data_IF_047736613711
#
_entry.id   IF_047736613711
#
_cell.length_a   1.000
_cell.length_b   1.000
_cell.length_c   1.000
_cell.angle_alpha   90.00
_cell.angle_beta   90.00
_cell.angle_gamma   90.00
#
_symmetry.space_group_name_H-M   'P 1'
#
loop_
_entity.id
_entity.type
_entity.pdbx_description
1 polymer ?
#
# COMPACT_ATOMS: atom_id res chain seq x y z
N UNK A 1 18.73 1.22 55.58
CA UNK A 1 19.11 0.23 54.59
C UNK A 1 18.62 0.91 53.36
N UNK A 2 19.25 1.35 51.76
CA UNK A 2 18.09 1.88 51.04
C UNK A 2 18.22 1.27 50.00
N UNK A 3 17.08 1.22 49.66
CA UNK A 3 16.25 0.06 48.61
C UNK A 3 17.19 1.08 46.97
N UNK A 4 17.83 -0.12 46.23
CA UNK A 4 17.89 0.84 44.65
C UNK A 4 16.36 0.28 44.03
N UNK A 5 16.11 1.58 43.52
CA UNK A 5 15.40 1.25 41.76
C UNK A 5 15.80 1.10 40.93
N UNK A 6 15.29 -0.26 40.30
CA UNK A 6 15.74 -1.04 38.69
C UNK A 6 15.17 0.28 38.18
N UNK A 7 15.73 1.38 37.75
CA UNK A 7 15.51 1.88 36.41
C UNK A 7 15.59 0.62 35.05
N UNK A 8 14.52 -0.01 34.40
CA UNK A 8 14.24 -0.68 32.90
C UNK A 8 14.52 0.58 31.87
N UNK A 9 15.83 0.46 31.89
CA UNK A 9 15.68 1.19 30.19
C UNK A 9 15.46 0.33 28.99
N UNK A 10 14.23 1.19 28.71
CA UNK A 10 13.53 0.96 27.04
C UNK A 10 14.65 0.86 25.91
N UNK A 11 15.17 -0.15 25.75
CA UNK A 11 15.98 -0.13 24.43
C UNK A 11 14.90 -0.17 22.97
N UNK A 12 14.90 1.38 22.80
CA UNK A 12 14.10 1.29 21.39
C UNK A 12 15.18 0.75 20.28
N UNK A 13 14.95 0.27 19.14
CA UNK A 13 16.23 -0.32 18.23
C UNK A 13 15.11 1.04 17.80
N UNK A 14 16.71 1.96 17.86
CA UNK A 14 16.91 3.22 16.91
C UNK A 14 17.32 2.63 15.50
N UNK A 15 16.86 2.29 14.36
CA UNK A 15 16.68 2.24 12.56
C UNK A 15 18.43 3.10 12.84
N UNK A 16 19.12 2.55 12.85
CA UNK A 16 20.66 2.95 12.50
C UNK A 16 20.52 3.43 10.75
N UNK A 17 19.87 4.34 10.89
CA UNK A 17 20.42 5.34 9.55
C UNK A 17 21.58 5.20 9.32
N UNK A 18 22.65 4.71 8.37
CA UNK A 18 23.84 4.82 7.98
C UNK A 18 24.62 5.94 8.28
N UNK A 19 25.57 6.38 8.71
CA UNK A 19 26.18 7.52 8.61
C UNK A 19 26.41 8.25 7.44
N UNK A 20 25.88 9.33 6.72
CA UNK A 20 26.49 9.52 5.80
C UNK A 20 27.59 9.87 5.18
N UNK A 21 28.46 10.00 6.61
CA UNK A 21 30.03 10.15 6.68
C UNK A 21 30.88 8.61 6.34
N UNK A 22 30.04 7.76 6.49
CA UNK A 22 30.60 6.63 6.29
C UNK A 22 30.55 6.34 4.67
N UNK A 23 30.17 7.22 3.81
CA UNK A 23 29.60 6.64 2.45
C UNK A 23 30.57 7.85 1.64
N UNK A 24 30.72 7.22 0.55
CA UNK A 24 31.54 8.15 -0.89
C UNK A 24 30.21 8.25 -2.21
N UNK A 25 29.75 9.28 -2.48
CA UNK A 25 28.78 8.73 -4.01
C UNK A 25 29.75 9.30 -4.91
N UNK A 26 29.30 8.65 -6.55
CA UNK A 26 29.79 9.19 -7.33
C UNK A 26 28.99 8.69 -8.42
N UNK A 27 28.66 9.73 -9.50
CA UNK A 27 27.80 9.25 -10.73
C UNK A 27 29.05 9.04 -11.39
N UNK A 28 28.81 7.74 -12.25
CA UNK A 28 29.79 6.73 -13.56
C UNK A 28 28.99 7.10 -14.53
N UNK A 29 29.53 7.89 -15.25
CA UNK A 29 29.10 8.29 -16.93
C UNK A 29 29.86 6.83 -17.90
N UNK A 30 28.56 6.40 -18.87
CA UNK A 30 29.61 5.15 -19.44
C UNK A 30 28.94 5.72 -20.96
N UNK A 31 29.50 6.30 -21.65
CA UNK A 31 29.50 6.51 -22.97
C UNK A 31 29.28 5.43 -24.14
N UNK A 32 28.35 5.11 -24.91
CA UNK A 32 28.14 3.65 -25.39
C UNK A 32 28.88 3.70 -27.43
N UNK A 33 28.80 5.06 -27.64
CA UNK A 33 30.20 5.07 -28.70
C UNK A 33 31.02 4.07 -28.46
N UNK A 34 32.04 4.54 -27.64
CA UNK A 34 33.41 4.45 -27.20
C UNK A 34 33.68 3.57 -26.03
N UNK A 35 32.70 3.34 -25.28
CA UNK A 35 32.86 2.80 -23.83
C UNK A 35 33.80 3.51 -22.70
N UNK A 36 33.92 4.58 -22.89
CA UNK A 36 34.52 5.49 -22.21
C UNK A 36 34.30 5.93 -20.66
N UNK A 37 34.75 5.90 -19.82
CA UNK A 37 33.80 6.09 -18.71
C UNK A 37 34.79 7.28 -17.63
N UNK A 38 34.09 8.13 -16.87
CA UNK A 38 34.68 9.13 -16.24
C UNK A 38 33.63 9.00 -14.70
N UNK A 39 34.32 8.97 -13.69
CA UNK A 39 33.30 8.97 -12.30
C UNK A 39 33.62 10.73 -11.93
N UNK A 40 32.26 11.09 -11.41
CA UNK A 40 31.89 12.16 -10.31
C UNK A 40 31.90 12.03 -9.41
N UNK A 41 32.68 12.37 -8.13
CA UNK A 41 32.26 12.48 -6.52
C UNK A 41 30.93 13.49 -6.50
N UNK A 42 30.17 13.03 -6.23
CA UNK A 42 29.06 13.93 -5.68
C UNK A 42 28.59 14.09 -4.52
N UNK A 43 27.73 15.06 -3.80
CA UNK A 43 27.47 15.40 -2.65
C UNK A 43 26.31 14.57 -2.14
N UNK A 44 25.31 13.94 -1.36
CA UNK A 44 24.79 12.86 -0.92
C UNK A 44 23.19 13.66 -1.54
N UNK A 45 23.23 15.16 -2.01
CA UNK A 45 22.13 15.49 -2.22
C UNK A 45 22.69 17.26 -3.41
N UNK A 46 21.98 16.94 -4.36
CA UNK A 46 22.27 18.16 -5.65
C UNK A 46 22.24 17.87 -6.94
N UNK A 47 23.24 18.75 -7.43
CA UNK A 47 23.52 18.82 -9.20
C UNK A 47 24.75 18.99 -9.76
N UNK A 48 25.11 18.13 -10.19
CA UNK A 48 26.26 18.11 -10.57
C UNK A 48 26.16 18.48 -12.11
N UNK A 49 27.23 19.00 -13.22
CA UNK A 49 27.40 19.00 -14.38
C UNK A 49 28.37 17.67 -15.17
N UNK A 50 27.61 17.11 -15.53
CA UNK A 50 28.62 16.17 -16.43
C UNK A 50 29.85 16.37 -17.09
N UNK A 51 30.91 15.66 -17.12
CA UNK A 51 32.38 15.73 -17.70
C UNK A 51 32.31 15.94 -18.81
N UNK A 52 31.79 15.03 -19.56
CA UNK A 52 31.51 15.18 -21.19
C UNK A 52 29.99 15.12 -21.45
N UNK A 53 30.00 16.20 -22.90
CA UNK A 53 28.58 15.43 -23.29
C UNK A 53 28.41 14.24 -23.47
N UNK A 54 26.91 14.02 -23.78
CA UNK A 54 26.85 12.88 -24.28
C UNK A 54 26.66 12.64 -25.64
N UNK A 55 27.19 11.43 -25.86
CA UNK A 55 27.58 10.75 -27.28
C UNK A 55 25.99 10.47 -28.35
N UNK A 56 26.24 10.43 -29.30
CA UNK A 56 25.15 10.56 -30.36
C UNK A 56 24.61 8.71 -30.06
N UNK A 57 24.96 8.30 -29.72
CA UNK A 57 24.58 6.53 -29.33
C UNK A 57 24.58 6.69 -27.45
N UNK A 58 24.30 8.14 -26.95
CA UNK A 58 24.39 7.94 -25.68
C UNK A 58 25.09 7.75 -24.56
N UNK A 59 24.51 7.72 -23.18
CA UNK A 59 25.74 7.85 -21.95
C UNK A 59 24.85 6.87 -20.82
N UNK A 60 24.99 5.80 -20.44
CA UNK A 60 24.56 5.54 -19.03
C UNK A 60 24.95 6.17 -17.79
N UNK A 61 24.51 6.97 -17.22
CA UNK A 61 24.45 7.64 -15.36
C UNK A 61 24.26 6.67 -14.35
N UNK A 62 25.34 5.76 -13.62
CA UNK A 62 25.05 4.93 -12.80
C UNK A 62 25.58 5.79 -11.62
N UNK A 63 24.78 5.70 -10.17
CA UNK A 63 24.70 6.26 -8.83
C UNK A 63 25.54 5.57 -8.05
N UNK A 64 26.69 5.39 -7.79
CA UNK A 64 27.38 4.68 -6.89
C UNK A 64 27.17 4.76 -5.20
N UNK A 65 27.55 4.04 -4.55
CA UNK A 65 27.84 4.41 -3.01
C UNK A 65 29.01 3.20 -2.67
N UNK A 66 30.36 4.48 -1.91
CA UNK A 66 31.04 3.64 -1.43
C UNK A 66 31.00 3.32 0.10
N UNK A 67 31.34 2.53 0.81
CA UNK A 67 30.98 2.44 1.81
C UNK A 67 32.79 2.79 2.41
N UNK A 68 32.82 3.45 2.94
CA UNK A 68 34.71 3.81 3.37
C UNK A 68 35.56 3.00 4.16
N UNK A 69 34.64 2.11 4.52
CA UNK A 69 35.70 1.14 5.74
C UNK A 69 35.72 -0.22 5.02
N UNK A 70 34.67 -0.74 3.93
CA UNK A 70 34.81 -1.59 3.84
C UNK A 70 34.43 -2.16 2.30
N UNK A 71 35.03 -0.54 1.70
CA UNK A 71 35.42 -0.36 0.29
C UNK A 71 33.97 -1.37 -0.64
N UNK A 72 33.12 -1.50 0.07
CA UNK A 72 32.08 -2.01 -0.93
C UNK A 72 31.38 -1.04 -1.76
N UNK A 73 31.18 -1.29 -3.34
CA UNK A 73 30.48 -0.40 -4.10
C UNK A 73 28.94 -0.86 -3.89
N UNK A 74 27.93 -0.31 -3.89
CA UNK A 74 26.48 -0.21 -4.26
C UNK A 74 26.31 0.58 -5.59
N UNK A 75 25.78 -0.29 -6.60
CA UNK A 75 24.88 0.60 -8.06
C UNK A 75 23.36 1.06 -6.61
N UNK A 76 23.17 2.25 -6.71
CA UNK A 76 21.97 2.75 -6.06
C UNK A 76 21.07 2.79 -7.13
N UNK A 77 21.21 3.59 -8.60
CA UNK A 77 20.42 3.94 -9.67
C UNK A 77 20.88 3.83 -10.73
N UNK A 78 20.40 3.95 -11.87
CA UNK A 78 21.07 3.92 -13.14
C UNK A 78 20.35 4.63 -13.93
N UNK A 79 20.71 5.67 -15.20
CA UNK A 79 19.92 6.20 -15.94
C UNK A 79 20.55 6.23 -17.18
N UNK A 80 20.00 5.99 -18.43
CA UNK A 80 20.30 5.96 -19.53
C UNK A 80 19.96 7.58 -20.50
N UNK A 81 20.52 8.20 -20.65
CA UNK A 81 20.32 9.38 -21.23
C UNK A 81 21.19 9.53 -23.01
N UNK A 82 20.56 10.11 -24.24
CA UNK A 82 20.94 10.21 -25.16
C UNK A 82 20.13 11.71 -25.72
N UNK A 83 20.53 12.34 -26.76
CA UNK A 83 20.25 13.55 -27.59
C UNK A 83 19.01 13.44 -27.80
N UNK A 84 18.47 11.82 -28.23
CA UNK A 84 16.93 11.38 -28.72
C UNK A 84 16.13 10.63 -27.97
N UNK A 85 16.26 10.45 -26.85
CA UNK A 85 15.56 9.99 -25.38
C UNK A 85 14.44 10.84 -25.06
N UNK A 86 12.99 10.99 -25.09
CA UNK A 86 12.05 11.51 -24.39
C UNK A 86 12.45 11.62 -22.98
N UNK A 87 12.10 12.78 -22.38
CA UNK A 87 11.81 12.16 -21.26
C UNK A 87 10.23 11.85 -20.92
N UNK A 88 10.27 10.64 -19.59
CA UNK A 88 8.35 10.19 -18.83
C UNK A 88 8.80 10.39 -17.83
N UNK A 89 7.35 10.95 -17.34
CA UNK A 89 6.92 10.62 -15.45
C UNK A 89 6.20 9.99 -15.45
N UNK A 90 5.85 8.98 -14.36
CA UNK A 90 4.42 8.62 -13.65
C UNK A 90 4.51 8.47 -12.47
N UNK A 91 3.14 9.08 -12.59
CA UNK A 91 2.75 9.46 -10.83
C UNK A 91 1.40 8.76 -10.52
N UNK A 92 1.21 7.94 -9.54
CA UNK A 92 0.12 7.16 -8.93
C UNK A 92 -0.75 8.24 -7.53
N UNK A 93 -1.86 8.40 -8.33
CA UNK A 93 -2.36 8.96 -6.45
C UNK A 93 -3.67 8.62 -6.49
N UNK A 94 -3.69 8.16 -4.70
CA UNK A 94 -4.02 7.48 -4.30
C UNK A 94 -5.43 8.09 -2.82
N UNK A 95 -6.32 7.77 -2.43
CA UNK A 95 -6.83 8.01 -1.12
C UNK A 95 -5.69 7.91 0.26
N UNK A 96 -5.10 6.71 0.04
CA UNK A 96 -3.95 6.01 1.01
C UNK A 96 -3.05 7.53 0.94
N UNK A 97 -2.61 7.74 2.13
CA UNK A 97 -1.50 9.05 2.82
C UNK A 97 -0.03 8.37 2.61
N UNK A 98 -0.08 6.70 2.56
CA UNK A 98 1.03 6.11 2.40
C UNK A 98 2.11 6.39 1.14
N UNK A 99 3.49 7.30 1.82
CA UNK A 99 3.99 7.44 0.38
C UNK A 99 5.38 6.45 -0.09
N UNK A 100 6.03 5.53 0.96
CA UNK A 100 6.69 5.33 0.43
C UNK A 100 6.48 4.14 -0.87
N UNK A 101 5.31 3.20 -0.86
CA UNK A 101 5.09 2.69 -2.26
C UNK A 101 3.42 3.29 -2.32
N UNK A 102 2.68 3.98 -3.07
CA UNK A 102 1.70 3.73 -3.57
C UNK A 102 0.62 2.41 -3.34
N UNK A 103 -0.47 2.66 -2.28
CA UNK A 103 -1.19 1.49 -2.52
C UNK A 103 -2.61 2.54 -2.26
N UNK A 104 -3.44 1.17 -2.25
CA UNK A 104 -5.04 1.62 -2.59
C UNK A 104 -5.66 -0.05 -1.83
N UNK A 105 -7.03 0.04 -1.46
CA UNK A 105 -8.08 -0.86 -1.64
C UNK A 105 -8.91 -1.20 -2.91
N UNK A 106 -8.80 -2.87 -3.51
CA UNK A 106 -9.69 -2.95 -3.91
C UNK A 106 -11.02 -2.47 -4.69
N UNK A 107 -11.67 -1.84 -4.37
CA UNK A 107 -12.40 -1.20 -4.50
C UNK A 107 -12.46 0.09 -3.83
N UNK A 108 -11.24 1.21 -4.40
CA UNK A 108 -10.80 2.33 -4.20
C UNK A 108 -10.11 3.11 -5.68
N UNK A 109 -10.87 3.70 -6.17
CA UNK A 109 -10.32 4.45 -6.77
C UNK A 109 -9.04 4.77 -6.77
N UNK A 110 -8.12 4.72 -8.09
CA UNK A 110 -6.70 5.98 -8.51
C UNK A 110 -6.71 6.19 -9.53
N UNK A 111 -5.62 7.28 -9.54
CA UNK A 111 -5.38 8.11 -10.99
C UNK A 111 -3.36 7.78 -10.91
N UNK A 112 -3.76 7.70 -12.75
CA UNK A 112 -2.03 7.75 -13.16
C UNK A 112 -1.87 8.57 -14.11
N UNK A 113 -0.80 9.75 -13.22
CA UNK A 113 -0.29 10.55 -14.36
C UNK A 113 1.08 10.73 -15.27
N UNK A 114 0.98 10.55 -16.21
CA UNK A 114 1.75 10.66 -17.23
C UNK A 114 2.08 11.49 -17.61
N UNK A 115 3.10 12.20 -17.59
CA UNK A 115 4.13 13.31 -18.49
C UNK A 115 5.26 12.78 -19.70
N UNK A 116 4.98 13.12 -21.04
CA UNK A 116 6.21 12.25 -21.33
C UNK A 116 6.45 14.06 -22.15
N UNK A 117 7.68 14.03 -22.28
CA UNK A 117 8.21 15.34 -23.07
C UNK A 117 9.56 14.66 -24.01
N UNK A 118 9.58 16.03 -24.70
CA UNK A 118 11.00 15.73 -25.98
C UNK A 118 11.23 14.50 -27.05
N UNK A 119 9.89 14.57 -27.22
CA UNK A 119 9.01 14.14 -28.52
C UNK A 119 8.93 14.59 -29.68
N UNK A 120 9.57 14.03 -30.38
CA UNK A 120 9.70 14.83 -32.01
C UNK A 120 8.29 14.98 -32.67
N UNK A 121 7.45 15.64 -33.08
CA UNK A 121 6.22 15.56 -33.20
C UNK A 121 6.61 15.73 -35.11
N UNK A 122 5.35 14.97 -36.09
CA UNK A 122 5.64 14.95 -37.34
C UNK A 122 5.67 16.05 -37.82
N UNK A 123 5.44 17.45 -37.15
CA UNK A 123 5.53 18.38 -37.96
C UNK A 123 6.89 19.09 -38.11
N UNK A 124 7.84 18.63 -37.43
CA UNK A 124 9.34 19.13 -36.91
C UNK A 124 9.99 18.59 -38.65
N UNK A 125 10.60 19.56 -38.81
CA UNK A 125 11.83 19.23 -39.61
C UNK A 125 12.23 18.00 -40.12
N UNK A 126 13.10 17.75 -38.54
CA UNK A 126 13.70 16.63 -38.80
C UNK A 126 13.10 15.27 -38.08
N UNK A 127 11.70 15.41 -38.43
CA UNK A 127 10.88 14.16 -37.78
C UNK A 127 11.51 13.01 -38.62
N UNK A 128 11.47 13.40 -40.32
CA UNK A 128 11.93 12.16 -41.47
C UNK A 128 12.89 11.31 -40.81
N UNK A 129 14.24 12.23 -40.22
CA UNK A 129 15.61 11.68 -40.28
C UNK A 129 15.79 11.45 -38.82
N UNK A 130 14.97 11.94 -37.94
CA UNK A 130 14.73 11.37 -36.26
C UNK A 130 15.13 9.86 -36.02
N UNK A 131 15.49 9.54 -34.95
CA UNK A 131 15.47 8.44 -34.36
C UNK A 131 13.98 7.99 -34.25
N UNK A 132 13.47 6.42 -34.12
CA UNK A 132 12.29 6.14 -33.74
C UNK A 132 12.18 6.89 -31.97
N UNK A 133 13.16 6.07 -31.38
CA UNK A 133 12.91 6.36 -30.32
C UNK A 133 13.05 8.12 -29.51
N UNK A 134 12.79 8.47 -30.56
CA UNK A 134 12.72 10.35 -30.21
C UNK A 134 10.90 10.59 -30.75
N UNK A 135 10.51 9.81 -31.43
CA UNK A 135 8.92 9.92 -32.29
C UNK A 135 8.18 9.14 -30.87
N UNK A 136 8.14 8.30 -30.34
CA UNK A 136 7.17 8.00 -29.72
C UNK A 136 7.90 7.09 -28.41
N UNK A 137 6.89 6.65 -27.36
CA UNK A 137 6.89 5.99 -26.48
C UNK A 137 6.08 4.56 -26.01
N UNK A 138 6.65 3.94 -25.55
CA UNK A 138 5.52 2.70 -25.65
C UNK A 138 5.05 2.83 -24.04
N UNK A 139 3.91 2.38 -24.25
CA UNK A 139 3.28 2.14 -22.24
C UNK A 139 2.99 0.95 -22.31
N UNK A 140 2.83 0.30 -21.04
CA UNK A 140 2.64 -1.01 -20.76
C UNK A 140 1.99 -1.18 -19.18
N UNK A 141 1.09 -1.25 -19.06
CA UNK A 141 0.36 -1.47 -17.87
C UNK A 141 0.15 -2.75 -17.34
N UNK A 142 0.59 -3.45 -16.47
CA UNK A 142 0.59 -5.03 -15.78
C UNK A 142 -0.22 -5.30 -14.46
N UNK A 143 -0.62 -5.88 -14.55
CA UNK A 143 -0.98 -6.45 -13.08
C UNK A 143 -0.56 -7.77 -12.84
N UNK A 144 0.14 -7.84 -11.41
CA UNK A 144 0.82 -9.35 -10.80
C UNK A 144 0.26 -9.62 -9.23
N UNK A 145 -0.30 -10.87 -9.43
CA UNK A 145 -1.23 -10.91 -7.78
C UNK A 145 -0.24 -11.73 -7.08
N UNK A 146 -0.45 -11.38 -5.62
CA UNK A 146 0.19 -11.69 -5.19
C UNK A 146 -0.13 -13.34 -4.41
N UNK A 147 1.01 -14.04 -4.53
CA UNK A 147 0.60 -15.84 -4.20
C UNK A 147 0.41 -16.19 -2.58
N UNK A 148 -0.47 -16.88 -2.37
CA UNK A 148 -1.04 -16.84 -0.62
C UNK A 148 0.39 -16.96 -0.32
N UNK A 149 0.36 -15.87 0.71
CA UNK A 149 1.04 -15.20 2.22
C UNK A 149 2.50 -14.20 1.51
N UNK A 150 2.14 -13.99 0.40
CA UNK A 150 3.04 -13.03 -0.41
C UNK A 150 2.34 -11.96 0.15
N UNK A 151 2.89 -10.57 0.09
CA UNK A 151 2.95 -9.14 0.19
C UNK A 151 3.57 -8.21 -0.62
N UNK A 152 4.64 -8.60 -1.26
CA UNK A 152 5.30 -7.72 -2.06
C UNK A 152 5.68 -8.88 -3.49
N UNK A 153 6.25 -7.76 -4.22
CA UNK A 153 6.37 -8.61 -5.54
C UNK A 153 8.54 -8.68 -5.49
N UNK A 154 9.46 -8.43 -4.57
CA UNK A 154 10.50 -8.76 -4.25
C UNK A 154 10.75 -9.63 -3.46
N UNK A 155 9.68 -10.47 -2.58
CA UNK A 155 10.17 -11.53 -2.62
C UNK A 155 9.25 -13.08 -3.64
N UNK A 156 8.72 -12.50 -4.86
CA UNK A 156 8.43 -13.29 -5.46
C UNK A 156 9.67 -13.87 -7.02
N UNK A 157 9.84 -14.71 -6.88
CA UNK A 157 11.52 -15.02 -8.00
C UNK A 157 10.40 -15.51 -9.21
N UNK A 158 10.56 -14.55 -10.49
CA UNK A 158 10.40 -14.36 -11.54
C UNK A 158 8.15 -14.29 -11.67
N UNK A 159 7.71 -13.15 -11.03
CA UNK A 159 6.24 -12.85 -11.33
C UNK A 159 5.54 -12.82 -12.26
N UNK A 160 5.40 -13.68 -12.75
CA UNK A 160 4.11 -13.62 -14.06
C UNK A 160 3.34 -12.76 -13.94
N UNK A 161 3.53 -11.47 -14.55
CA UNK A 161 2.25 -10.14 -15.01
C UNK A 161 1.27 -11.25 -15.63
N UNK A 162 0.61 -10.29 -15.96
CA UNK A 162 -0.77 -9.91 -16.66
C UNK A 162 -0.79 -9.07 -17.36
N UNK A 163 -0.41 -8.91 -18.97
CA UNK A 163 -0.52 -7.22 -19.53
C UNK A 163 -1.80 -6.98 -19.79
N UNK A 164 -2.00 -5.77 -19.14
CA UNK A 164 -3.56 -5.36 -19.52
C UNK A 164 -3.72 -4.52 -20.25
N UNK A 165 -2.91 -3.33 -20.75
CA UNK A 165 -2.83 -2.29 -21.60
C UNK A 165 -1.42 -2.43 -22.14
N UNK A 166 -1.90 -2.39 -23.18
CA UNK A 166 -0.21 -1.62 -24.51
C UNK A 166 -1.11 -0.80 -25.42
N UNK A 167 0.08 0.42 -25.55
CA UNK A 167 -0.19 1.25 -26.37
C UNK A 167 1.45 2.30 -26.90
N UNK A 168 1.40 3.09 -27.07
CA UNK A 168 1.93 3.91 -27.65
C UNK A 168 2.00 5.53 -27.47
N UNK A 169 2.76 6.55 -27.30
CA UNK A 169 2.28 8.03 -27.00
C UNK A 169 3.29 8.40 -28.22
N UNK A 170 2.66 9.43 -29.24
CA UNK A 170 3.52 9.82 -30.05
C UNK A 170 3.54 11.75 -29.80
N UNK A 171 2.78 12.51 -29.08
CA UNK A 171 2.38 13.73 -28.88
C UNK A 171 3.42 13.36 -27.27
N UNK A 172 4.08 14.95 -27.27
CA UNK A 172 4.53 15.47 -25.83
C UNK A 172 3.23 16.19 -25.07
N UNK A 173 2.69 15.31 -24.14
CA UNK A 173 1.30 15.20 -23.46
C UNK A 173 1.31 15.26 -22.14
N UNK A 174 0.56 15.75 -21.26
CA UNK A 174 0.51 15.08 -19.69
C UNK A 174 -1.15 14.17 -19.72
N UNK A 175 -1.28 12.78 -19.22
CA UNK A 175 -2.20 12.47 -19.65
C UNK A 175 -2.52 12.25 -18.38
N UNK A 176 -3.83 11.89 -17.95
CA UNK A 176 -4.47 11.42 -16.51
C UNK A 176 -5.48 10.30 -16.64
N UNK A 177 -5.30 8.62 -16.77
CA UNK A 177 -6.08 7.98 -16.32
C UNK A 177 -6.33 7.69 -14.71
N UNK A 178 -7.84 7.68 -14.94
CA UNK A 178 -8.54 7.09 -13.50
C UNK A 178 -8.94 5.79 -13.86
N UNK A 179 -8.67 5.11 -12.67
CA UNK A 179 -8.95 3.79 -12.58
C UNK A 179 -10.05 3.53 -11.40
N UNK A 180 -11.39 2.97 -12.33
CA UNK A 180 -12.31 3.06 -10.76
C UNK A 180 -12.37 1.86 -9.73
N UNK A 181 -11.29 1.14 -10.37
CA UNK A 181 -11.37 -0.03 -9.20
C UNK A 181 -9.27 -1.24 -10.15
N UNK A 182 -9.38 -2.16 -9.16
CA UNK A 182 -7.93 -2.85 -10.10
C UNK A 182 -8.52 -3.42 -11.02
N UNK A 183 -7.19 -3.38 -11.85
CA UNK A 183 -7.43 -4.93 -13.12
C UNK A 183 -7.16 -6.13 -12.78
N UNK A 184 -6.61 -6.62 -11.36
CA UNK A 184 -6.09 -7.61 -10.72
C UNK A 184 -7.69 -8.28 -11.16
N UNK A 185 -7.45 -9.96 -11.41
CA UNK A 185 -8.41 -10.60 -11.93
C UNK A 185 -8.81 -11.85 -10.63
N UNK A 186 -9.36 -12.13 -10.20
CA UNK A 186 -9.85 -13.60 -9.44
C UNK A 186 -11.38 -13.89 -9.05
N UNK A 187 -11.50 -14.93 -8.44
CA UNK A 187 -12.74 -15.54 -8.65
C UNK A 187 -13.49 -14.66 -7.69
N UNK A 188 -13.00 -14.15 -6.47
CA UNK A 188 -13.68 -13.27 -5.91
C UNK A 188 -12.84 -11.54 -5.58
N UNK A 189 -13.46 -10.71 -6.49
CA UNK A 189 -12.79 -9.05 -6.76
C UNK A 189 -12.31 -8.61 -5.43
N UNK A 190 -13.15 -9.01 -4.44
CA UNK A 190 -13.16 -8.63 -2.57
C UNK A 190 -12.04 -8.90 -2.12
N UNK A 191 -10.94 -10.17 -2.80
CA UNK A 191 -10.28 -10.88 -1.59
C UNK A 191 -9.36 -10.70 -2.63
N UNK A 192 -8.70 -10.74 -3.67
CA UNK A 192 -7.70 -10.04 -4.91
C UNK A 192 -6.93 -9.19 -4.24
N UNK A 193 -5.43 -9.62 -4.13
CA UNK A 193 -4.23 -8.56 -3.82
C UNK A 193 -3.08 -8.96 -4.15
N UNK A 194 -2.60 -7.20 -4.86
CA UNK A 194 -1.79 -7.77 -5.94
C UNK A 194 -0.68 -5.91 -6.53
N UNK A 195 0.28 -6.19 -6.80
CA UNK A 195 0.28 -4.65 -7.80
C UNK A 195 0.01 -5.01 -9.23
N UNK A 196 0.01 -3.51 -9.04
CA UNK A 196 -0.24 -3.08 -11.00
C UNK A 196 0.88 -1.95 -11.32
N UNK A 197 1.40 -2.38 -12.34
CA UNK A 197 2.78 -1.53 -12.34
C UNK A 197 2.94 -0.91 -13.74
N UNK A 198 2.96 0.00 -13.74
CA UNK A 198 2.79 1.47 -15.05
C UNK A 198 4.07 1.58 -15.40
N UNK A 199 4.28 1.51 -16.86
CA UNK A 199 5.83 1.28 -17.20
C UNK A 199 6.02 2.00 -18.68
N UNK A 200 7.00 3.12 -18.67
CA UNK A 200 6.48 3.98 -20.01
C UNK A 200 8.41 3.53 -20.67
N UNK A 201 8.46 3.34 -22.06
CA UNK A 201 9.49 2.88 -22.63
C UNK A 201 10.00 3.46 -23.90
N UNK A 202 11.38 3.74 -24.11
CA UNK A 202 11.87 4.38 -25.52
C UNK A 202 12.16 2.83 -26.09
N UNK A 203 11.53 2.93 -27.48
CA UNK A 203 11.75 2.26 -28.45
C UNK A 203 13.31 2.24 -28.40
N UNK A 204 14.08 0.81 -28.98
CA UNK A 204 14.90 0.82 -29.57
C UNK A 204 14.62 1.06 -31.04
N UNK A 205 15.75 1.97 -31.27
CA UNK A 205 16.76 2.43 -32.66
C UNK A 205 18.58 2.67 -32.68
N UNK A 206 18.87 2.49 -33.87
CA UNK A 206 20.38 2.96 -34.27
C UNK A 206 21.38 2.42 -33.36
N UNK A 207 21.37 0.91 -32.61
CA UNK A 207 22.28 0.70 -32.12
C UNK A 207 22.04 0.90 -30.46
N UNK A 208 20.56 1.81 -30.24
CA UNK A 208 20.30 2.02 -28.49
C UNK A 208 19.50 1.02 -28.73
N UNK A 209 19.37 -0.28 -27.49
CA UNK A 209 18.49 -0.76 -26.77
C UNK A 209 17.50 -0.07 -26.38
N UNK A 210 15.97 -0.97 -26.68
CA UNK A 210 14.95 -0.23 -25.57
C UNK A 210 15.38 -0.02 -24.07
N UNK A 211 14.72 1.18 -23.24
CA UNK A 211 15.00 1.73 -22.33
C UNK A 211 13.81 2.31 -21.35
N UNK A 212 13.25 1.78 -19.91
CA UNK A 212 12.29 1.71 -19.09
C UNK A 212 13.16 3.73 -18.74
N UNK A 213 11.90 4.81 -18.87
CA UNK A 213 12.10 5.97 -19.02
C UNK A 213 11.97 6.36 -17.33
N UNK A 214 10.29 5.77 -17.34
CA UNK A 214 10.02 5.11 -15.89
C UNK A 214 8.99 4.32 -15.63
N UNK A 215 9.18 3.83 -14.16
CA UNK A 215 8.34 2.82 -14.05
C UNK A 215 7.83 2.94 -12.85
N UNK A 216 6.66 3.06 -11.96
CA UNK A 216 5.63 3.21 -10.82
C UNK A 216 5.07 1.93 -10.83
N UNK A 217 4.73 1.62 -9.41
CA UNK A 217 3.91 0.89 -9.28
C UNK A 217 2.87 1.03 -7.70
N UNK A 218 1.71 0.39 -7.95
CA UNK A 218 0.86 0.32 -6.63
C UNK A 218 0.38 -0.75 -6.38
N UNK A 219 0.75 -1.14 -4.73
CA UNK A 219 0.13 -1.97 -3.75
C UNK A 219 -1.90 -2.11 -4.25
N UNK A 220 -2.24 -2.93 -3.76
CA UNK A 220 -3.56 -3.53 -4.42
C UNK A 220 -4.02 -4.44 -3.10
N UNK A 221 -4.42 -3.64 -2.19
CA UNK A 221 -4.81 -4.58 -0.67
C UNK A 221 -6.40 -5.29 -1.17
N UNK A 222 -7.08 -6.23 -0.42
CA UNK A 222 -8.61 -6.55 -0.47
C UNK A 222 -9.28 -6.01 0.93
N UNK A 223 -10.67 -5.85 0.81
CA UNK A 223 -11.37 -5.45 1.90
C UNK A 223 -11.19 -6.22 2.77
N UNK A 224 -11.05 -5.49 4.11
CA UNK A 224 -11.54 -6.58 5.29
C UNK A 224 -12.63 -7.02 5.78
N UNK A 225 -12.38 -8.56 5.90
CA UNK A 225 -13.81 -8.83 6.72
C UNK A 225 -14.00 -9.58 7.92
N UNK A 226 -14.71 -9.79 8.54
CA UNK A 226 -14.63 -10.31 9.55
C UNK A 226 -16.30 -11.08 10.44
N UNK A 227 -16.05 -11.71 11.13
CA UNK A 227 -17.36 -12.49 12.00
C UNK A 227 -17.08 -12.15 13.51
N UNK A 228 -18.21 -12.16 13.83
CA UNK A 228 -18.78 -12.33 15.66
C UNK A 228 -19.31 -13.53 16.01
N UNK A 229 -19.13 -14.28 17.02
CA UNK A 229 -19.93 -15.61 17.34
C UNK A 229 -19.53 -15.64 18.74
N UNK A 230 -20.92 -16.69 19.20
CA UNK A 230 -21.01 -16.25 20.73
C UNK A 230 -21.95 -16.00 21.04
N UNK A 231 -22.97 -14.94 20.38
CA UNK A 231 -24.20 -15.09 21.06
C UNK A 231 -25.53 -15.22 19.68
N UNK A 232 -26.81 -15.94 19.91
CA UNK A 232 -27.47 -16.17 19.12
C UNK A 232 -28.82 -15.36 19.16
N UNK A 233 -29.25 -14.74 18.19
CA UNK A 233 -29.97 -13.96 18.13
C UNK A 233 -31.08 -14.15 18.61
N UNK A 234 -31.70 -15.50 18.92
CA UNK A 234 -33.32 -16.19 19.24
C UNK A 234 -32.95 -16.47 20.94
N UNK A 235 -31.59 -16.56 21.03
CA UNK A 235 -32.05 -16.54 22.85
C UNK A 235 -31.82 -15.43 23.74
N UNK A 236 -32.10 -15.39 24.80
CA UNK A 236 -32.50 -14.36 25.71
C UNK A 236 -31.50 -14.52 26.90
N UNK A 237 -30.71 -13.69 27.27
CA UNK A 237 -29.70 -13.64 28.19
C UNK A 237 -29.61 -13.01 29.38
N UNK A 238 -29.62 -13.29 30.55
CA UNK A 238 -29.37 -12.71 31.82
C UNK A 238 -27.66 -12.27 32.00
N UNK A 239 -27.32 -12.72 30.85
CA UNK A 239 -25.91 -12.68 31.25
C UNK A 239 -25.18 -13.16 29.51
N UNK A 240 -24.74 -11.80 28.90
CA UNK A 240 -24.24 -12.54 27.94
C UNK A 240 -22.74 -13.05 27.89
N UNK A 241 -22.71 -14.37 27.42
CA UNK A 241 -21.38 -14.80 27.08
C UNK A 241 -20.03 -13.88 26.00
N UNK A 242 -19.05 -14.33 26.54
CA UNK A 242 -18.09 -14.27 25.56
C UNK A 242 -18.01 -14.20 24.23
N UNK A 243 -17.95 -12.71 23.36
CA UNK A 243 -18.01 -13.76 21.56
C UNK A 243 -16.30 -12.93 21.40
N UNK A 244 -16.28 -14.22 20.06
CA UNK A 244 -15.07 -14.48 19.26
C UNK A 244 -15.32 -13.82 18.39
N UNK A 245 -14.33 -12.76 18.31
CA UNK A 245 -14.38 -12.22 16.53
C UNK A 245 -12.87 -12.38 15.70
N UNK A 246 -13.43 -12.72 14.81
CA UNK A 246 -12.36 -13.00 13.64
C UNK A 246 -11.88 -12.10 12.80
N UNK A 247 -11.22 -11.81 12.44
CA UNK A 247 -11.11 -10.30 11.53
C UNK A 247 -9.65 -11.04 10.28
N UNK A 248 -9.96 -10.53 9.40
CA UNK A 248 -9.50 -10.75 8.18
C UNK A 248 -8.72 -9.42 7.26
N UNK A 249 -7.54 -9.65 6.47
CA UNK A 249 -7.28 -8.45 5.51
C UNK A 249 -7.22 -6.99 6.43
N UNK A 250 -7.23 -6.94 7.48
CA UNK A 250 -7.53 -5.28 8.19
C UNK A 250 -6.57 -4.79 6.94
N UNK A 251 -6.95 -3.55 6.96
CA UNK A 251 -6.29 -2.60 5.78
C UNK A 251 -4.96 -2.15 6.91
N UNK A 252 -3.95 -1.77 6.11
CA UNK A 252 -2.78 -1.35 6.63
C UNK A 252 -3.08 0.23 7.22
N UNK A 253 -2.90 1.13 8.73
CA UNK A 253 -3.02 2.28 8.94
C UNK A 253 -4.62 2.23 9.41
N UNK A 254 -5.00 1.48 10.09
CA UNK A 254 -6.63 1.16 10.64
C UNK A 254 -7.02 0.35 11.60
N UNK A 255 -8.39 1.13 12.38
CA UNK A 255 -8.38 0.94 13.52
C UNK A 255 -10.07 -0.18 13.23
N UNK A 256 -9.71 -1.07 13.79
CA UNK A 256 -11.05 -2.13 14.30
C UNK A 256 -11.50 -1.79 15.81
N UNK A 257 -12.66 -1.65 15.60
CA UNK A 257 -13.53 -2.12 16.85
C UNK A 257 -15.08 -2.10 17.17
N UNK A 258 -15.26 -2.62 18.04
CA UNK A 258 -16.86 -3.19 18.23
C UNK A 258 -17.80 -1.57 19.03
N UNK A 259 -18.59 -1.19 18.38
CA UNK A 259 -19.92 -0.34 19.17
C UNK A 259 -21.02 -1.62 19.18
N UNK A 260 -21.67 -0.96 20.28
CA UNK A 260 -23.16 -1.54 21.06
C UNK A 260 -23.76 -0.64 21.16
N UNK A 261 -25.42 -0.54 20.73
CA UNK A 261 -26.18 -0.02 21.18
C UNK A 261 -27.54 -0.79 21.41
N UNK A 262 -28.78 -0.39 22.09
CA UNK A 262 -30.10 -0.50 22.15
C UNK A 262 -30.60 -0.38 20.55
N UNK A 263 -31.66 -1.24 20.56
CA UNK A 263 -32.52 -1.82 19.63
C UNK A 263 -32.08 -2.56 18.44
N UNK A 264 -32.70 -2.71 17.21
CA UNK A 264 -32.68 -2.88 16.11
C UNK A 264 -31.46 -2.74 15.07
N UNK A 265 -30.19 -3.18 14.60
CA UNK A 265 -29.82 -2.27 13.61
C UNK A 265 -30.22 -1.01 12.71
N UNK A 266 -29.53 -0.28 13.38
CA UNK A 266 -29.64 1.49 12.48
C UNK A 266 -28.12 1.55 11.64
N UNK A 267 -28.70 1.97 10.85
CA UNK A 267 -27.68 2.87 10.08
C UNK A 267 -26.46 3.88 10.76
N UNK A 268 -27.47 4.82 11.70
CA UNK A 268 -26.26 5.92 12.50
C UNK A 268 -27.18 6.01 13.56
N UNK A 269 -26.65 4.76 14.57
CA UNK A 269 -27.22 5.31 15.81
C UNK A 269 -26.84 6.40 16.91
N UNK A 270 -27.48 7.16 17.38
CA UNK A 270 -27.49 8.24 18.19
C UNK A 270 -26.94 8.07 19.53
N UNK A 271 -26.72 7.00 20.26
CA UNK A 271 -26.47 6.69 21.27
C UNK A 271 -25.59 4.83 21.17
N UNK A 272 -24.72 5.01 21.87
CA UNK A 272 -24.12 4.03 21.50
C UNK A 272 -22.48 4.05 22.56
N UNK A 273 -22.03 2.53 22.74
CA UNK A 273 -21.30 2.46 23.64
C UNK A 273 -19.92 1.31 22.71
N UNK A 274 -18.77 2.35 22.50
CA UNK A 274 -17.74 1.59 22.48
C UNK A 274 -17.06 0.61 22.77
N UNK A 275 -16.54 -0.73 22.87
CA UNK A 275 -16.17 -2.17 23.44
C UNK A 275 -14.42 -1.37 23.52
N UNK A 276 -13.75 -0.91 24.67
CA UNK A 276 -12.72 -0.30 24.80
C UNK A 276 -11.58 -1.83 24.43
N UNK A 277 -12.13 -2.68 24.49
CA UNK A 277 -11.30 -3.97 24.80
C UNK A 277 -11.18 -4.56 23.99
N UNK A 278 -11.76 -4.20 22.29
CA UNK A 278 -11.95 -4.57 21.21
C UNK A 278 -11.39 -4.06 20.10
N UNK A 279 -10.39 -2.66 20.46
CA UNK A 279 -9.73 -2.29 19.63
C UNK A 279 -8.85 -3.16 19.28
N UNK A 280 -8.42 -2.90 17.54
CA UNK A 280 -7.19 -3.51 17.00
C UNK A 280 -6.84 -2.73 16.09
N UNK A 281 -5.32 -2.01 16.53
CA UNK A 281 -4.96 -1.20 15.66
C UNK A 281 -3.87 -1.64 14.84
N UNK A 282 -3.79 -1.54 13.38
CA UNK A 282 -2.83 -1.68 12.47
C UNK A 282 -2.25 -0.76 11.87
N UNK A 283 -0.86 -0.96 12.47
CA UNK A 283 0.54 0.47 12.73
C UNK A 283 1.41 -0.01 11.64
N UNK A 284 1.22 -0.87 10.38
CA UNK A 284 1.68 -1.88 9.79
C UNK A 284 1.84 -1.13 7.90
N UNK A 285 2.62 -1.69 7.31
CA UNK A 285 2.80 -1.67 5.57
C UNK A 285 1.81 -2.18 4.95
N UNK A 286 0.97 -3.60 5.75
CA UNK A 286 0.53 -4.75 4.81
C UNK A 286 -0.43 -5.17 5.57
N UNK A 287 -1.78 -5.77 4.98
CA UNK A 287 -2.73 -6.28 5.65
C UNK A 287 -2.25 -7.47 6.62
N UNK A 288 -3.41 -7.37 7.51
CA UNK A 288 -3.27 -8.33 9.12
C UNK A 288 -4.27 -8.61 8.99
N UNK A 289 -4.50 -10.23 9.99
CA UNK A 289 -5.20 -10.89 10.32
C UNK A 289 -5.65 -10.60 11.48
N UNK A 290 -6.46 -10.89 12.48
CA UNK A 290 -6.52 -11.10 13.76
C UNK A 290 -7.78 -11.63 14.70
N UNK A 291 -7.69 -12.36 15.55
CA UNK A 291 -8.74 -13.07 16.56
C UNK A 291 -8.52 -12.49 17.77
N UNK A 292 -9.92 -12.23 18.73
CA UNK A 292 -10.09 -11.83 19.42
C UNK A 292 -11.21 -12.43 20.44
N UNK A 293 -11.10 -12.54 21.57
CA UNK A 293 -12.11 -13.05 22.45
C UNK A 293 -12.28 -12.07 23.53
N UNK A 294 -13.09 -11.10 23.29
CA UNK A 294 -14.16 -10.21 23.85
C UNK A 294 -14.83 -11.09 25.53
N UNK A 295 -14.54 -10.47 26.56
CA UNK A 295 -14.80 -11.09 27.75
C UNK A 295 -15.12 -9.55 28.27
N UNK A 296 -16.35 -10.17 28.43
CA UNK A 296 -17.36 -9.11 29.65
C UNK A 296 -17.77 -8.10 28.68
N UNK A 297 -18.22 -8.51 27.38
CA UNK A 297 -19.33 -7.81 26.27
C UNK A 297 -20.48 -7.34 27.40
N UNK A 298 -20.93 -7.66 28.06
CA UNK A 298 -22.41 -7.84 29.04
C UNK A 298 -22.44 -6.64 29.66
N UNK A 299 -21.02 -6.02 30.09
CA UNK A 299 -20.86 -4.19 30.77
C UNK A 299 -21.47 -3.47 30.35
N UNK A 300 -21.17 -3.63 28.62
CA UNK A 300 -21.58 -2.48 27.57
C UNK A 300 -23.56 -2.64 27.05
N UNK A 301 -24.06 -4.01 28.00
CA UNK A 301 -25.99 -4.19 27.73
C UNK A 301 -26.62 -3.68 28.52
N UNK A 302 -26.30 -2.59 29.63
CA UNK A 302 -27.12 -2.83 30.48
C UNK A 302 -28.21 -2.14 30.57
N UNK A 303 -29.37 -2.67 29.71
CA UNK A 303 -30.34 -2.19 29.82
C UNK A 303 -31.05 -3.53 28.86
N UNK A 304 -32.76 -3.75 29.34
CA UNK A 304 -33.33 -5.03 29.30
C UNK A 304 -33.78 -4.79 27.69
N UNK A 305 -33.98 -5.92 26.83
CA UNK A 305 -34.22 -5.80 25.48
C UNK A 305 -33.49 -6.18 24.19
N UNK A 306 -33.25 -5.97 22.99
CA UNK A 306 -32.81 -5.91 21.93
C UNK A 306 -31.23 -4.79 22.31
N UNK A 307 -30.85 -5.64 21.87
CA UNK A 307 -29.30 -4.85 21.57
C UNK A 307 -28.81 -5.30 20.15
N UNK A 308 -27.86 -4.40 19.61
CA UNK A 308 -27.29 -4.88 18.25
C UNK A 308 -25.77 -4.46 18.36
N UNK A 309 -24.76 -5.18 18.20
CA UNK A 309 -23.09 -5.40 18.53
C UNK A 309 -22.88 -5.31 16.61
N UNK A 310 -22.17 -4.38 16.35
CA UNK A 310 -21.28 -4.20 15.21
C UNK A 310 -20.31 -4.15 14.86
N UNK A 311 -19.27 -4.71 14.45
CA UNK A 311 -17.85 -4.83 13.89
C UNK A 311 -17.58 -3.53 12.99
N UNK A 312 -16.67 -2.85 13.65
CA UNK A 312 -16.49 -1.79 12.58
C UNK A 312 -15.13 -1.60 12.14
N UNK A 313 -14.92 -1.48 10.68
CA UNK A 313 -13.45 -1.12 10.68
C UNK A 313 -13.02 0.30 10.13
N UNK A 314 -11.96 1.17 10.39
CA UNK A 314 -12.05 2.64 10.06
C UNK A 314 -10.67 2.65 9.22
N UNK A 315 -10.40 2.92 7.75
CA UNK A 315 -9.50 2.85 7.18
C UNK A 315 -9.13 4.10 6.53
N UNK A 316 -8.44 4.68 5.59
CA UNK A 316 -8.40 6.08 5.08
C UNK A 316 -8.63 6.43 4.41
N UNK A 317 -10.49 5.41 3.87
CA UNK A 317 -11.18 5.65 3.05
C UNK A 317 -12.58 6.05 3.51
N UNK A 318 -12.55 5.43 4.69
CA UNK A 318 -13.68 5.71 5.52
C UNK A 318 -14.23 4.68 6.97
N UNK A 319 -15.45 4.42 7.26
CA UNK A 319 -15.63 3.22 7.90
C UNK A 319 -16.47 2.41 7.17
N UNK A 320 -16.07 0.94 7.48
CA UNK A 320 -16.86 -0.19 6.80
C UNK A 320 -17.82 -1.19 8.24
N UNK A 321 -18.70 -1.57 8.02
CA UNK A 321 -19.43 -2.28 8.81
C UNK A 321 -18.95 -3.68 8.32
N UNK A 322 -18.08 -4.61 9.25
CA UNK A 322 -17.60 -5.94 8.86
C UNK A 322 -18.42 -7.05 9.22
N UNK A 323 -19.53 -7.09 10.26
CA UNK A 323 -20.16 -7.68 11.24
C UNK A 323 -21.16 -6.87 11.91
N UNK A 324 -22.18 -7.66 12.22
CA UNK A 324 -23.42 -6.77 13.02
C UNK A 324 -23.89 -8.67 13.29
N UNK A 325 -24.58 -8.26 14.89
CA UNK A 325 -25.47 -9.11 15.02
C UNK A 325 -26.15 -8.58 16.28
N UNK A 326 -27.56 -9.72 16.83
CA UNK A 326 -28.84 -9.17 17.99
C UNK A 326 -28.54 -9.86 19.16
N UNK A 327 -28.55 -9.51 20.11
CA UNK A 327 -28.61 -10.03 21.50
C UNK A 327 -29.45 -9.82 22.10
N UNK A 328 -30.76 -10.63 22.86
CA UNK A 328 -31.69 -10.19 23.79
C UNK A 328 -31.12 -10.28 25.55
N UNK A 329 -31.43 -9.02 26.05
CA UNK A 329 -31.08 -9.10 27.41
C UNK A 329 -32.04 -9.19 28.19
N UNK A 330 -32.35 -10.24 28.83
CA UNK A 330 -33.69 -10.38 29.33
C UNK A 330 -32.99 -10.39 31.01
N UNK A 331 -32.99 -9.59 32.49
CA UNK A 331 -32.76 -10.02 33.70
C UNK A 331 -33.51 -10.15 34.92
N UNK A 332 -34.15 -10.22 33.97
CA UNK A 332 -36.01 -10.40 35.11
C UNK A 332 -35.90 -11.85 35.90
N UNK A 333 -35.93 -11.58 36.85
CA UNK A 333 -36.06 -12.98 37.37
C UNK A 333 -37.92 -13.15 38.00
N UNK A 334 -38.58 -13.89 37.84
CA UNK A 334 -39.82 -14.06 38.16
C UNK A 334 -39.77 -15.19 38.78
N UNK A 335 -40.08 -14.92 40.64
CA UNK A 335 -39.92 -16.39 41.18
C UNK A 335 -41.68 -16.13 41.81
N UNK A 336 -41.98 -17.14 41.16
CA UNK A 336 -43.47 -17.91 41.67
C UNK A 336 -43.67 -18.45 43.22
N UNK A 337 -43.17 -17.63 44.13
CA UNK A 337 -43.26 -18.36 45.57
C UNK A 337 -44.56 -18.59 46.18
N UNK A 338 -45.01 -19.76 46.68
CA UNK A 338 -46.05 -20.43 47.48
C UNK A 338 -46.15 -20.11 48.88
N UNK A 339 -46.55 -18.94 49.34
CA UNK A 339 -46.66 -18.97 51.15
C UNK A 339 -47.75 -20.04 51.56
N UNK A 340 -46.52 -21.00 52.43
CA UNK A 340 -47.92 -21.52 53.26
C UNK A 340 -47.46 -21.39 54.62
N UNK A 341 -48.43 -21.02 54.86
CA UNK A 341 -48.07 -20.46 56.46
C UNK A 341 -49.05 -21.94 57.48
N UNK A 342 -47.72 -22.34 58.41
CA UNK A 342 -47.90 -23.38 59.29
C UNK A 342 -48.60 -22.64 60.56
N UNK A 343 -50.29 -23.05 61.08
CA UNK A 343 -50.64 -22.64 62.38
C UNK A 343 -50.16 -23.11 63.16
#
# INVERSE_FOLDING_TARGET
MKTPVLILASVFPVTLCADPADYVNFIRQIQQDSGVEWDVTVPPSGNAISPTGVSVDGAFFELWSIHNRSVSEYLLDEQYVTAYTPNAKIRIVTGDPYRAIRRTRVDQPFQVQISVTGLIDESDPNYANAPDASKWVDYTHSTFHYPEGARSFNKAENPVGNVVAEGFMEETANTTVTFMATNLSGSDLTEVGGEEVFTISAQADFGVSATVLDSERIQIWPIATGTIRGVDPTEYYEQVPPILVKLWNLYPDSTTYIRVYRGPQMSSPAKYSVVNTSFVIIEDSIPQSRSLVLREIDQHLTEEGLHTIELLHRTPFGTDLLASTQVHVDRTIEINGGVINQE
#
